data_IF_542362256409
#
_entry.id   IF_542362256409
#
_cell.length_a   1.000
_cell.length_b   1.000
_cell.length_c   1.000
_cell.angle_alpha   90.00
_cell.angle_beta   90.00
_cell.angle_gamma   90.00
#
_symmetry.space_group_name_H-M   'P 1'
#
loop_
_entity.id
_entity.type
_entity.pdbx_description
1 polymer ?
#
# COMPACT_ATOMS: atom_id res chain seq x y z
N UNK A 1 -76.79 13.58 -15.40
CA UNK A 1 -76.96 12.58 -16.76
C UNK A 1 -76.22 12.71 -17.44
N UNK A 2 -75.02 11.65 -17.12
CA UNK A 2 -75.36 10.17 -17.94
C UNK A 2 -74.32 10.21 -19.45
N UNK A 3 -73.25 9.94 -19.51
CA UNK A 3 -72.53 8.36 -19.51
C UNK A 3 -72.34 8.29 -21.03
N UNK A 4 -71.64 7.71 -22.01
CA UNK A 4 -70.47 6.77 -21.07
C UNK A 4 -69.63 6.24 -22.31
N UNK A 5 -67.97 6.18 -22.54
CA UNK A 5 -67.76 5.35 -23.45
C UNK A 5 -65.75 5.98 -23.13
N UNK A 6 -64.72 5.33 -22.38
CA UNK A 6 -64.61 4.50 -22.43
C UNK A 6 -63.62 3.92 -23.99
N UNK A 7 -61.99 4.22 -22.96
CA UNK A 7 -61.34 3.58 -24.32
C UNK A 7 -59.96 3.20 -23.09
N UNK A 8 -60.12 2.07 -22.74
CA UNK A 8 -59.14 1.55 -21.81
C UNK A 8 -57.64 1.32 -21.95
N UNK A 9 -56.73 1.90 -21.98
CA UNK A 9 -55.12 1.49 -21.99
C UNK A 9 -54.91 0.73 -21.03
N UNK A 10 -54.43 -0.55 -21.06
CA UNK A 10 -53.65 -1.56 -19.90
C UNK A 10 -52.61 -1.23 -19.60
N UNK A 11 -52.34 -0.81 -18.31
CA UNK A 11 -51.34 -1.01 -17.43
C UNK A 11 -50.27 -2.64 -17.98
N UNK A 12 -49.68 -2.24 -18.90
CA UNK A 12 -48.53 -3.26 -19.15
C UNK A 12 -47.14 -2.86 -18.25
N UNK A 13 -47.04 -3.76 -16.91
CA UNK A 13 -45.81 -3.84 -15.95
C UNK A 13 -44.29 -3.78 -16.95
N UNK A 14 -43.91 -2.54 -17.28
CA UNK A 14 -42.37 -3.23 -17.56
C UNK A 14 -41.50 -3.19 -16.38
N UNK A 15 -40.98 -4.87 -16.50
CA UNK A 15 -40.04 -4.85 -15.54
C UNK A 15 -38.78 -4.00 -15.64
N UNK A 16 -38.52 -3.37 -14.40
CA UNK A 16 -36.67 -2.96 -14.70
C UNK A 16 -36.09 -4.08 -14.44
N UNK A 17 -35.83 -4.82 -15.05
CA UNK A 17 -34.65 -5.72 -15.56
C UNK A 17 -33.52 -5.27 -14.76
N UNK A 18 -33.13 -5.08 -13.92
CA UNK A 18 -31.38 -4.64 -13.83
C UNK A 18 -30.58 -5.54 -14.16
N UNK A 19 -30.22 -5.49 -14.89
CA UNK A 19 -28.92 -5.99 -15.51
C UNK A 19 -27.88 -5.17 -14.78
N UNK A 20 -27.17 -5.84 -14.20
CA UNK A 20 -25.97 -5.98 -13.38
C UNK A 20 -24.99 -5.35 -14.64
N UNK A 21 -24.96 -4.55 -14.90
CA UNK A 21 -23.27 -4.01 -15.71
C UNK A 21 -22.16 -3.82 -14.68
N UNK A 22 -21.64 -4.58 -14.77
CA UNK A 22 -20.07 -4.22 -13.94
C UNK A 22 -19.81 -2.95 -14.43
N UNK A 23 -19.42 -2.10 -13.48
CA UNK A 23 -19.07 -0.79 -13.75
C UNK A 23 -17.45 -1.07 -14.63
N UNK A 24 -17.22 -0.53 -15.76
CA UNK A 24 -15.78 -0.61 -16.50
C UNK A 24 -14.85 -0.15 -15.50
N UNK A 25 -13.89 -1.19 -15.48
CA UNK A 25 -12.95 -0.81 -14.02
C UNK A 25 -11.97 0.95 -13.96
N UNK A 26 -11.92 1.16 -15.88
CA UNK A 26 -11.42 2.60 -16.16
C UNK A 26 -12.47 2.95 -16.92
N UNK A 27 -12.46 4.38 -17.39
CA UNK A 27 -13.67 5.01 -18.44
C UNK A 27 -13.08 4.96 -19.58
N UNK A 28 -13.83 4.15 -20.34
CA UNK A 28 -13.00 3.63 -21.73
C UNK A 28 -12.97 4.80 -22.83
N UNK A 29 -13.66 5.53 -22.62
CA UNK A 29 -13.16 6.88 -23.59
C UNK A 29 -11.84 7.27 -23.96
N UNK A 30 -11.35 7.64 -23.10
CA UNK A 30 -9.76 8.04 -23.14
C UNK A 30 -8.54 6.83 -23.11
N UNK A 31 -8.77 5.91 -23.58
CA UNK A 31 -7.77 4.34 -23.51
C UNK A 31 -7.89 4.02 -25.26
N UNK A 32 -6.82 3.72 -25.28
CA UNK A 32 -6.51 3.09 -26.88
C UNK A 32 -6.96 1.87 -26.67
N UNK A 33 -6.48 0.72 -27.95
CA UNK A 33 -7.55 -0.49 -27.65
C UNK A 33 -6.52 -1.33 -27.00
N UNK A 34 -5.12 -1.54 -26.90
CA UNK A 34 -4.20 -1.87 -26.45
C UNK A 34 -4.58 -1.97 -25.00
N UNK A 35 -4.62 -0.38 -24.47
CA UNK A 35 -4.79 0.03 -23.25
C UNK A 35 -6.69 -0.46 -22.53
N UNK A 36 -7.35 -0.72 -23.68
CA UNK A 36 -8.36 -1.16 -23.11
C UNK A 36 -8.08 -3.02 -23.18
N UNK A 37 -7.39 -3.55 -23.54
CA UNK A 37 -6.80 -5.16 -23.45
C UNK A 37 -6.37 -5.51 -22.07
N UNK A 38 -5.30 -4.32 -22.04
CA UNK A 38 -4.57 -4.36 -20.22
C UNK A 38 -5.85 -4.27 -19.44
N UNK A 39 -6.90 -3.53 -19.37
CA UNK A 39 -7.31 -3.16 -18.53
C UNK A 39 -8.45 -4.67 -18.40
N UNK A 40 -8.52 -5.07 -19.53
CA UNK A 40 -9.89 -6.32 -19.39
C UNK A 40 -8.69 -7.64 -18.89
N UNK A 41 -7.46 -7.72 -19.47
CA UNK A 41 -6.43 -8.75 -18.73
C UNK A 41 -6.19 -8.56 -17.32
N UNK A 42 -6.19 -7.30 -16.47
CA UNK A 42 -6.19 -7.06 -15.43
C UNK A 42 -7.47 -7.45 -14.81
N UNK A 43 -8.67 -7.14 -15.52
CA UNK A 43 -10.11 -7.84 -14.71
C UNK A 43 -9.95 -9.34 -15.16
N UNK A 44 -9.70 -10.17 -16.03
CA UNK A 44 -9.77 -11.64 -15.77
C UNK A 44 -8.83 -12.29 -14.92
N UNK A 45 -7.49 -11.26 -14.71
CA UNK A 45 -6.65 -11.80 -13.69
C UNK A 45 -7.20 -11.70 -12.25
N UNK A 46 -8.04 -10.47 -12.25
CA UNK A 46 -8.86 -10.58 -11.37
C UNK A 46 -9.79 -11.52 -10.63
N UNK A 47 -10.74 -11.47 -11.36
CA UNK A 47 -12.01 -12.53 -11.27
C UNK A 47 -11.51 -13.88 -11.37
N UNK A 48 -10.73 -14.14 -12.62
CA UNK A 48 -10.43 -15.38 -12.76
C UNK A 48 -9.61 -16.12 -12.25
N UNK A 49 -8.65 -15.51 -11.59
CA UNK A 49 -7.23 -16.26 -11.18
C UNK A 49 -6.12 -16.74 -12.07
N UNK A 50 -6.85 -16.17 -13.41
CA UNK A 50 -5.85 -16.67 -14.54
C UNK A 50 -4.26 -15.99 -14.61
N UNK A 51 -3.25 -16.40 -14.26
CA UNK A 51 -2.22 -15.83 -13.63
C UNK A 51 -1.84 -14.54 -14.70
N UNK A 52 -0.70 -14.14 -14.08
CA UNK A 52 -0.18 -12.68 -13.97
C UNK A 52 0.61 -12.60 -15.83
N UNK A 53 1.09 -14.16 -15.78
CA UNK A 53 1.50 -14.17 -17.47
C UNK A 53 0.76 -13.00 -18.73
N UNK A 54 -0.64 -13.10 -17.99
CA UNK A 54 -1.12 -12.42 -19.16
C UNK A 54 -1.11 -11.02 -19.07
N UNK A 55 0.05 -10.05 -18.33
CA UNK A 55 0.40 -8.80 -18.46
C UNK A 55 1.70 -9.30 -19.20
N UNK A 56 0.93 -8.69 -20.62
CA UNK A 56 1.49 -8.35 -21.77
C UNK A 56 2.93 -6.78 -21.28
N UNK A 57 4.05 -6.76 -22.13
CA UNK A 57 5.18 -5.85 -22.23
C UNK A 57 4.67 -5.06 -22.31
N UNK A 58 2.91 -4.14 -22.49
CA UNK A 58 2.98 -2.94 -22.86
C UNK A 58 2.29 -2.43 -21.67
N UNK A 59 1.83 -3.41 -20.53
CA UNK A 59 1.09 -3.14 -19.19
C UNK A 59 1.79 -2.46 -18.19
N UNK A 60 2.93 -2.13 -17.67
CA UNK A 60 3.39 -1.02 -17.04
C UNK A 60 3.25 0.39 -17.98
N UNK A 61 3.75 0.23 -19.55
CA UNK A 61 3.77 1.14 -20.02
C UNK A 61 2.13 1.72 -19.77
N UNK A 62 1.04 1.01 -19.91
CA UNK A 62 -0.05 1.60 -19.88
C UNK A 62 -0.26 2.10 -18.22
N UNK A 63 0.31 1.48 -17.33
CA UNK A 63 0.00 1.94 -15.63
C UNK A 63 0.81 3.15 -15.99
N UNK A 64 2.05 2.96 -16.46
CA UNK A 64 3.10 4.51 -16.44
C UNK A 64 2.28 5.47 -16.64
N UNK A 65 0.83 5.43 -17.92
CA UNK A 65 0.47 6.51 -18.56
C UNK A 65 -0.34 7.16 -17.81
N UNK A 66 -1.12 6.23 -17.18
CA UNK A 66 -2.02 7.04 -16.31
C UNK A 66 -1.67 7.47 -14.72
N UNK A 67 -0.38 7.11 -14.34
CA UNK A 67 0.13 7.62 -13.40
C UNK A 67 0.85 8.92 -13.66
N UNK A 68 1.12 9.46 -14.79
CA UNK A 68 1.87 10.50 -15.58
C UNK A 68 0.69 11.66 -16.19
N UNK A 69 -0.49 11.25 -16.65
CA UNK A 69 -0.90 11.82 -17.16
C UNK A 69 -2.28 12.34 -16.90
N UNK A 70 -2.20 12.88 -15.91
CA UNK A 70 -2.59 14.09 -14.49
C UNK A 70 -3.84 14.61 -15.64
N UNK A 71 -4.22 15.49 -16.71
CA UNK A 71 -4.41 15.99 -17.12
C UNK A 71 -5.66 15.43 -18.17
N UNK A 72 -5.13 14.09 -18.74
CA UNK A 72 -6.09 13.13 -19.18
C UNK A 72 -6.87 11.98 -17.84
N UNK A 73 -6.14 11.82 -16.99
CA UNK A 73 -6.83 10.79 -16.17
C UNK A 73 -6.94 11.63 -14.42
N UNK A 74 -8.36 11.37 -13.96
CA UNK A 74 -8.62 11.74 -12.79
C UNK A 74 -8.04 11.00 -11.84
N UNK A 75 -7.74 11.41 -10.77
CA UNK A 75 -7.22 10.95 -9.04
C UNK A 75 -7.99 9.52 -9.04
N UNK A 76 -9.53 9.31 -9.40
CA UNK A 76 -10.07 9.10 -9.16
C UNK A 76 -10.03 7.00 -9.90
N UNK A 77 -9.08 7.79 -11.12
CA UNK A 77 -8.93 6.40 -11.92
C UNK A 77 -7.59 5.71 -11.59
N UNK A 78 -6.71 6.63 -11.35
CA UNK A 78 -5.13 6.46 -10.32
C UNK A 78 -5.58 5.52 -9.37
N UNK A 79 -6.91 5.79 -8.92
CA UNK A 79 -6.95 5.26 -6.96
C UNK A 79 -7.93 3.60 -7.52
N UNK A 80 -8.60 3.60 -8.52
CA UNK A 80 -9.33 2.16 -8.73
C UNK A 80 -7.93 1.30 -9.60
N UNK A 81 -6.86 2.17 -10.41
CA UNK A 81 -6.18 1.40 -11.20
C UNK A 81 -4.78 0.59 -9.49
N UNK A 82 -4.33 1.41 -8.77
CA UNK A 82 -4.01 0.88 -7.33
C UNK A 82 -4.49 0.23 -6.76
N UNK A 83 -6.01 0.04 -6.31
CA UNK A 83 -6.71 -1.17 -5.83
C UNK A 83 -6.96 -2.09 -6.31
N UNK A 84 -6.73 -1.90 -7.71
CA UNK A 84 -6.91 -2.99 -8.69
C UNK A 84 -5.75 -3.76 -8.35
N UNK A 85 -4.34 -3.11 -8.45
CA UNK A 85 -2.94 -3.82 -7.98
C UNK A 85 -2.99 -4.26 -6.53
N UNK A 86 -3.44 -3.68 -5.89
CA UNK A 86 -3.71 -4.02 -4.14
C UNK A 86 -4.03 -4.94 -4.25
N UNK A 87 -5.19 -6.17 -4.84
CA UNK A 87 -5.92 -6.73 -5.07
C UNK A 87 -5.10 -8.07 -5.51
N UNK A 88 -4.59 -7.56 -6.39
CA UNK A 88 -3.51 -8.47 -7.16
C UNK A 88 -2.07 -8.78 -6.69
N UNK A 89 -1.85 -7.64 -5.52
CA UNK A 89 -0.10 -8.24 -4.93
C UNK A 89 -0.66 -9.05 -3.97
N UNK A 90 -2.02 -9.50 -3.54
CA UNK A 90 -2.53 -10.66 -2.89
C UNK A 90 -2.09 -12.01 -3.30
N UNK A 91 -1.98 -12.07 -4.62
CA UNK A 91 -2.01 -13.60 -5.66
C UNK A 91 -0.37 -13.74 -5.78
N UNK A 92 0.19 -14.68 -5.85
CA UNK A 92 1.30 -15.72 -5.71
C UNK A 92 2.33 -15.19 -6.77
N UNK A 93 1.69 -14.70 -8.12
CA UNK A 93 2.23 -14.81 -9.29
C UNK A 93 2.39 -13.34 -9.78
N UNK A 94 2.14 -12.24 -9.12
CA UNK A 94 1.91 -11.01 -9.46
C UNK A 94 3.91 -10.74 -9.25
N UNK A 95 4.55 -11.25 -8.77
CA UNK A 95 6.17 -11.36 -9.08
C UNK A 95 6.71 -10.98 -10.36
N UNK A 96 5.35 -11.58 -11.21
CA UNK A 96 6.53 -11.14 -12.69
C UNK A 96 6.04 -9.91 -12.72
N UNK A 97 4.58 -9.52 -12.68
CA UNK A 97 4.83 -8.07 -13.20
C UNK A 97 5.87 -7.16 -12.06
N UNK A 98 5.73 -7.46 -10.80
CA UNK A 98 7.15 -6.60 -10.56
C UNK A 98 8.61 -7.11 -10.90
N UNK A 99 8.59 -8.18 -11.34
CA UNK A 99 10.49 -8.25 -13.02
C UNK A 99 9.64 -7.70 -13.01
N UNK A 100 8.94 -7.35 -13.76
CA UNK A 100 9.10 -6.23 -15.09
C UNK A 100 9.33 -4.54 -14.72
N UNK A 101 8.70 -4.72 -13.77
CA UNK A 101 9.21 -3.22 -13.19
C UNK A 101 10.57 -2.97 -12.93
N UNK A 102 11.22 -3.69 -12.18
CA UNK A 102 12.95 -3.32 -12.74
C UNK A 102 13.56 -2.61 -13.44
N UNK A 103 12.61 -2.10 -14.78
CA UNK A 103 13.32 -1.72 -16.39
C UNK A 103 13.43 -0.45 -15.88
N UNK A 104 11.68 0.13 -15.45
CA UNK A 104 11.87 1.57 -16.14
C UNK A 104 11.38 1.88 -14.69
N UNK A 105 11.25 1.23 -13.60
CA UNK A 105 10.84 1.41 -11.99
C UNK A 105 9.27 2.28 -12.02
N UNK A 106 8.65 2.20 -12.81
CA UNK A 106 7.06 3.13 -12.75
C UNK A 106 6.38 2.93 -11.78
N UNK A 107 6.48 1.49 -11.13
CA UNK A 107 5.59 1.71 -9.98
C UNK A 107 5.92 2.11 -8.41
N UNK A 108 7.69 2.08 -8.47
CA UNK A 108 8.34 2.41 -7.54
C UNK A 108 8.64 3.95 -7.75
N UNK A 109 8.60 4.16 -8.78
CA UNK A 109 8.94 6.17 -8.64
C UNK A 109 7.94 6.66 -8.41
N UNK A 110 6.24 6.21 -8.67
CA UNK A 110 4.94 6.07 -8.36
C UNK A 110 4.85 6.70 -7.06
N UNK A 111 5.80 5.36 -6.38
CA UNK A 111 5.70 5.32 -4.67
C UNK A 111 6.57 6.23 -3.99
N UNK A 112 7.85 6.20 -4.79
CA UNK A 112 9.15 7.34 -4.40
C UNK A 112 8.21 8.50 -4.09
N UNK A 113 7.03 8.69 -4.84
CA UNK A 113 6.59 10.89 -4.93
C UNK A 113 5.31 10.39 -3.54
N UNK A 114 5.14 9.39 -2.68
CA UNK A 114 4.24 9.53 -1.97
C UNK A 114 3.55 10.67 -1.48
N UNK A 115 4.33 11.82 -0.65
CA UNK A 115 4.20 13.25 0.01
C UNK A 115 3.57 13.95 -1.16
N UNK A 116 3.78 13.88 -2.39
CA UNK A 116 3.37 15.01 -3.53
C UNK A 116 1.85 14.14 -4.07
N UNK A 117 1.57 12.90 -3.56
CA UNK A 117 0.30 12.53 -4.35
C UNK A 117 -1.49 13.09 -3.52
N UNK A 118 -2.39 13.33 -3.85
CA UNK A 118 -3.75 13.44 -3.16
C UNK A 118 -3.91 12.12 -2.23
N UNK A 119 -4.41 12.59 -1.01
CA UNK A 119 -4.68 11.78 0.28
C UNK A 119 -5.15 10.26 -0.43
N UNK A 120 -6.58 10.04 -0.84
CA UNK A 120 -6.71 8.96 -1.33
C UNK A 120 -5.94 8.37 -2.42
N UNK A 121 -4.85 8.36 -3.27
CA UNK A 121 -3.52 7.90 -3.96
C UNK A 121 -2.63 7.30 -3.10
N UNK A 122 -2.30 7.86 -1.75
CA UNK A 122 -1.39 7.86 -0.76
C UNK A 122 -2.08 6.50 -0.24
N UNK A 123 -3.17 6.84 0.20
CA UNK A 123 -3.95 5.16 0.55
C UNK A 123 -3.84 4.20 -0.02
N UNK A 124 -4.16 4.38 -1.90
CA UNK A 124 -4.27 2.85 -2.33
C UNK A 124 -2.62 3.23 -2.59
N UNK A 125 -1.24 3.47 -2.96
CA UNK A 125 -0.47 3.00 -2.83
C UNK A 125 -0.04 2.20 -1.11
N UNK A 126 -0.05 3.05 -0.39
CA UNK A 126 0.26 2.15 0.75
C UNK A 126 -0.08 1.33 0.85
N UNK A 127 -1.78 0.66 0.73
CA UNK A 127 -2.59 -0.08 0.82
C UNK A 127 -1.40 -1.60 -0.27
N UNK A 128 -1.61 -1.03 -1.50
CA UNK A 128 -0.67 -1.79 -2.34
C UNK A 128 -0.03 -2.23 -2.34
N UNK A 129 1.47 -1.22 -1.37
CA UNK A 129 2.97 -1.82 -1.03
C UNK A 129 2.19 -2.84 0.35
N UNK A 130 1.46 -2.42 1.28
CA UNK A 130 1.24 -3.75 2.23
C UNK A 130 1.09 -5.16 1.89
N UNK A 131 -0.49 -4.71 0.80
CA UNK A 131 -0.21 -6.30 0.62
C UNK A 131 0.56 -7.39 -0.25
N UNK A 132 1.85 -6.55 -0.88
CA UNK A 132 2.99 -7.30 -0.92
C UNK A 132 3.66 -8.07 -0.32
N UNK A 133 3.31 -7.57 1.26
CA UNK A 133 3.98 -8.09 2.13
C UNK A 133 3.46 -9.94 2.51
N UNK A 134 2.42 -9.99 1.80
CA UNK A 134 1.53 -11.55 2.11
C UNK A 134 2.87 -12.38 0.89
N UNK A 135 3.17 -12.21 -0.09
CA UNK A 135 3.90 -13.25 -0.19
C UNK A 135 5.37 -12.92 -0.44
N UNK A 136 6.17 -13.87 -0.04
CA UNK A 136 7.64 -13.76 0.17
C UNK A 136 9.01 -12.99 -1.14
N UNK A 137 8.42 -13.74 -2.19
CA UNK A 137 9.11 -13.08 -3.39
C UNK A 137 9.00 -11.32 -3.95
N UNK A 138 7.42 -11.16 -3.69
CA UNK A 138 6.73 -9.70 -3.73
C UNK A 138 7.67 -8.84 -2.71
N UNK A 139 7.59 -9.00 -1.25
CA UNK A 139 8.17 -8.75 -0.61
C UNK A 139 9.47 -8.31 -0.33
N UNK A 140 10.40 -9.68 -0.98
CA UNK A 140 11.87 -9.31 -1.39
C UNK A 140 11.90 -8.25 -2.43
N UNK A 141 11.28 -8.21 -3.25
CA UNK A 141 11.33 -6.99 -4.37
C UNK A 141 11.08 -5.42 -3.80
N UNK A 142 10.25 -5.48 -2.62
CA UNK A 142 10.42 -4.35 -2.08
C UNK A 142 10.96 -3.78 -1.19
N UNK A 143 11.96 -4.90 -0.98
CA UNK A 143 13.32 -4.93 0.44
C UNK A 143 14.66 -4.78 -0.74
N UNK A 144 14.07 -4.97 -2.25
CA UNK A 144 15.46 -5.38 -2.86
C UNK A 144 16.83 -4.00 -3.04
N UNK A 145 17.60 -4.46 -2.78
CA UNK A 145 18.69 -2.84 -2.54
C UNK A 145 19.10 -2.33 -4.26
N UNK A 146 19.48 -2.89 -5.21
CA UNK A 146 19.51 -1.99 -6.51
C UNK A 146 19.64 -0.86 -6.56
N UNK A 147 20.29 -0.02 -7.05
CA UNK A 147 19.86 1.75 -7.14
C UNK A 147 19.54 1.62 -8.53
N UNK A 148 18.83 2.83 -8.47
CA UNK A 148 18.23 3.83 -9.69
C UNK A 148 18.59 5.17 -9.65
N UNK A 149 18.32 5.78 -10.42
CA UNK A 149 18.48 7.03 -10.54
C UNK A 149 16.69 8.06 -11.02
N UNK A 150 16.40 8.64 -9.65
CA UNK A 150 14.72 9.47 -10.18
C UNK A 150 15.06 10.56 -9.47
N UNK A 151 14.62 11.68 -10.34
CA UNK A 151 14.42 12.81 -10.22
C UNK A 151 15.77 13.58 -9.43
N UNK A 152 17.43 12.83 -10.45
CA UNK A 152 18.71 13.62 -9.32
C UNK A 152 18.80 12.64 -7.99
N UNK A 153 18.21 11.75 -7.59
CA UNK A 153 18.42 11.06 -6.51
C UNK A 153 18.61 9.85 -6.80
N UNK A 154 19.89 9.58 -5.95
CA UNK A 154 20.05 7.92 -6.09
C UNK A 154 19.09 7.71 -4.90
N UNK A 155 17.93 6.14 -5.73
CA UNK A 155 17.05 5.59 -4.18
C UNK A 155 17.07 3.79 -4.84
N UNK A 156 16.21 3.13 -4.20
CA UNK A 156 16.08 1.62 -3.95
C UNK A 156 14.90 1.37 -3.69
N UNK A 157 14.61 0.25 -4.27
CA UNK A 157 13.27 -0.44 -3.23
C UNK A 157 12.89 -0.12 -1.78
N UNK A 158 13.86 -0.57 -1.11
CA UNK A 158 14.02 -0.28 0.40
C UNK A 158 13.60 1.35 0.61
N UNK A 159 14.81 1.89 0.20
CA UNK A 159 14.59 3.31 0.09
C UNK A 159 13.32 3.77 0.00
N UNK A 160 12.52 3.67 -0.81
CA UNK A 160 11.22 4.36 -1.51
C UNK A 160 9.97 3.34 -0.41
N UNK A 161 10.38 2.08 0.27
CA UNK A 161 9.50 1.92 1.02
C UNK A 161 9.02 1.67 2.05
N UNK A 162 10.67 2.23 2.73
CA UNK A 162 10.97 2.71 3.83
C UNK A 162 9.98 4.43 3.85
N UNK A 163 10.14 4.86 2.70
CA UNK A 163 9.83 6.59 2.79
C UNK A 163 8.60 6.70 2.68
N UNK A 164 7.31 5.13 2.01
CA UNK A 164 5.86 5.19 2.49
C UNK A 164 5.72 4.86 3.65
N UNK A 165 6.26 3.90 4.15
CA UNK A 165 6.04 3.56 5.38
C UNK A 165 6.59 4.62 6.35
N UNK A 166 6.96 5.41 6.58
CA UNK A 166 7.00 6.79 7.37
C UNK A 166 6.42 7.23 7.14
N UNK A 167 6.14 8.06 5.77
CA UNK A 167 4.98 9.16 5.47
C UNK A 167 3.42 8.41 6.05
N UNK A 168 3.11 7.07 5.92
CA UNK A 168 1.63 6.65 6.42
C UNK A 168 2.18 6.50 7.97
N UNK A 169 2.40 6.33 8.32
CA UNK A 169 2.87 6.35 10.27
C UNK A 169 2.64 7.65 10.52
N UNK A 170 3.03 8.68 9.98
CA UNK A 170 2.94 9.98 10.81
C UNK A 170 2.34 10.69 9.97
N UNK A 171 1.26 10.42 9.52
CA UNK A 171 0.47 10.75 8.21
C UNK A 171 -0.91 10.72 9.88
N UNK A 172 -1.59 11.94 9.32
CA UNK A 172 -3.08 12.60 10.32
C UNK A 172 -3.93 12.08 9.64
N UNK A 173 -4.25 11.07 8.35
CA UNK A 173 -5.59 10.47 7.99
C UNK A 173 -5.31 9.23 8.98
N UNK A 174 -6.33 8.87 9.67
CA UNK A 174 -6.75 7.46 10.18
C UNK A 174 -6.43 6.30 9.36
N UNK A 175 -7.18 6.20 8.27
CA UNK A 175 -6.55 5.22 7.43
C UNK A 175 -5.14 4.93 6.84
N UNK A 176 -4.04 5.83 6.34
CA UNK A 176 -2.95 6.05 6.51
C UNK A 176 -2.28 5.94 7.83
N UNK A 177 -2.92 5.93 8.75
CA UNK A 177 -2.05 5.26 10.10
C UNK A 177 -2.33 4.14 9.92
N UNK A 178 -3.41 3.37 10.19
CA UNK A 178 -3.68 2.13 10.08
C UNK A 178 -2.91 1.28 9.07
N UNK A 179 -2.61 1.73 7.76
CA UNK A 179 -1.51 0.98 7.14
C UNK A 179 -0.65 0.70 7.36
N UNK A 180 0.01 2.33 7.48
CA UNK A 180 1.59 2.45 8.13
C UNK A 180 2.24 1.48 8.97
N UNK A 181 1.07 1.41 10.32
CA UNK A 181 1.69 0.62 11.49
C UNK A 181 1.74 -0.85 11.26
N UNK A 182 0.93 -1.04 10.03
CA UNK A 182 0.32 -2.71 9.93
C UNK A 182 2.07 -2.85 8.68
N UNK A 183 2.25 -1.87 7.79
CA UNK A 183 3.22 -1.83 6.56
C UNK A 183 4.56 -2.02 7.68
N UNK A 184 4.78 -1.18 9.06
CA UNK A 184 6.24 -1.18 9.83
C UNK A 184 6.14 -2.24 10.09
N UNK A 185 4.81 -2.92 10.74
CA UNK A 185 5.42 -4.23 11.68
C UNK A 185 5.58 -4.99 10.53
N UNK A 186 5.37 -5.25 9.48
CA UNK A 186 5.61 -6.46 8.35
C UNK A 186 7.06 -5.97 7.83
N UNK A 187 7.66 -4.94 7.63
CA UNK A 187 9.11 -4.47 7.73
C UNK A 187 10.08 -5.53 8.61
N UNK A 188 9.18 -5.02 9.80
CA UNK A 188 10.19 -5.67 11.19
C UNK A 188 10.11 -6.97 10.71
N UNK A 189 9.42 -7.46 10.49
CA UNK A 189 8.83 -9.22 10.44
C UNK A 189 9.36 -9.79 9.42
N UNK A 190 9.78 -9.10 8.39
CA UNK A 190 11.13 -9.66 7.52
C UNK A 190 12.30 -10.28 7.38
N UNK A 191 12.77 -11.19 7.83
CA UNK A 191 14.18 -12.21 8.43
C UNK A 191 15.24 -10.73 7.20
N UNK A 192 15.52 -10.00 7.38
CA UNK A 192 16.54 -9.23 6.34
C UNK A 192 18.29 -9.38 7.56
N UNK A 193 18.88 -10.06 6.63
CA UNK A 193 20.63 -10.13 7.17
C UNK A 193 21.52 -9.08 6.87
N UNK A 194 20.83 -7.90 5.97
CA UNK A 194 21.68 -6.72 5.19
C UNK A 194 22.44 -5.61 5.70
N UNK A 195 23.25 -5.38 6.02
CA UNK A 195 23.75 -3.87 6.75
C UNK A 195 22.40 -2.61 6.06
N UNK A 196 22.11 -2.60 4.71
CA UNK A 196 21.24 -1.72 5.05
C UNK A 196 20.04 -1.69 5.32
N UNK A 197 19.78 -2.82 6.31
CA UNK A 197 18.23 -2.92 6.82
C UNK A 197 18.96 -1.62 8.33
N UNK A 198 19.84 -2.12 8.74
CA UNK A 198 20.59 -1.24 9.67
C UNK A 198 19.67 0.44 9.65
N UNK A 199 19.90 1.11 8.52
CA UNK A 199 19.57 2.09 7.95
C UNK A 199 18.35 2.37 8.56
N UNK A 200 17.42 1.73 8.00
CA UNK A 200 16.23 1.20 7.79
C UNK A 200 15.25 0.93 9.23
N UNK A 201 15.87 0.07 9.87
CA UNK A 201 15.78 0.09 11.32
C UNK A 201 15.81 1.05 11.64
N UNK A 202 16.91 2.08 11.67
CA UNK A 202 16.97 3.60 12.15
C UNK A 202 15.78 4.35 12.13
N UNK A 203 15.91 4.79 10.76
CA UNK A 203 14.55 5.68 10.17
C UNK A 203 13.53 5.46 10.54
N UNK A 204 12.83 3.99 10.54
CA UNK A 204 11.60 3.28 11.15
C UNK A 204 11.64 3.70 12.41
N UNK A 205 12.20 3.55 13.33
CA UNK A 205 11.92 3.41 14.65
C UNK A 205 12.42 4.96 14.98
N UNK A 206 13.00 6.14 14.75
CA UNK A 206 12.85 7.50 14.67
C UNK A 206 11.34 7.94 14.56
N UNK A 207 10.41 7.58 13.57
CA UNK A 207 9.49 7.53 13.16
C UNK A 207 8.57 7.14 14.19
N UNK A 208 8.45 5.68 14.38
CA UNK A 208 7.94 5.19 15.75
C UNK A 208 7.92 5.64 17.21
N UNK A 209 9.13 6.44 17.23
CA UNK A 209 9.33 7.12 18.55
C UNK A 209 8.25 8.55 18.36
N UNK A 210 8.37 9.22 17.20
CA UNK A 210 7.49 10.22 17.06
C UNK A 210 6.24 10.13 17.10
N UNK A 211 5.66 8.71 16.51
CA UNK A 211 4.08 8.35 16.59
C UNK A 211 3.94 8.00 17.95
N UNK A 212 4.64 7.59 19.01
CA UNK A 212 4.25 7.23 20.22
C UNK A 212 3.57 8.22 21.08
N UNK A 213 4.20 9.52 20.71
CA UNK A 213 3.79 10.85 21.14
C UNK A 213 2.49 11.15 21.13
N UNK A 214 1.79 10.72 19.99
CA UNK A 214 0.33 10.85 19.66
C UNK A 214 -0.80 9.81 20.58
N UNK A 215 -0.39 9.10 21.39
CA UNK A 215 -0.68 8.23 22.38
C UNK A 215 -1.82 7.29 21.45
N UNK A 216 -1.50 6.39 20.53
CA UNK A 216 -1.87 5.34 20.02
C UNK A 216 -2.65 4.58 20.64
N UNK A 217 -3.82 4.35 19.87
CA UNK A 217 -4.47 3.20 20.04
C UNK A 217 -3.79 1.89 20.68
N UNK A 218 -4.34 0.82 21.22
CA UNK A 218 -3.44 -0.20 21.73
C UNK A 218 -3.53 -1.51 20.72
N UNK A 219 -4.06 -1.49 19.27
CA UNK A 219 -4.10 -1.95 18.52
C UNK A 219 -2.82 -1.58 17.13
N UNK A 220 -2.99 -0.37 17.59
CA UNK A 220 -1.67 0.14 16.52
C UNK A 220 -0.40 0.33 17.47
N UNK A 221 -0.73 0.64 18.68
CA UNK A 221 0.68 0.43 19.72
C UNK A 221 1.06 -0.51 19.42
N UNK A 222 -0.14 -1.87 19.54
CA UNK A 222 0.89 -3.14 19.43
C UNK A 222 1.64 -3.80 18.27
N UNK A 223 1.32 -3.20 17.13
CA UNK A 223 1.95 -3.60 15.85
C UNK A 223 3.22 -3.18 15.75
N UNK A 224 3.03 -1.38 16.21
CA UNK A 224 4.52 -0.58 16.63
C UNK A 224 5.42 -1.08 17.40
N UNK A 225 4.98 -1.53 18.92
CA UNK A 225 5.68 -1.69 19.87
C UNK A 225 5.90 -3.42 19.10
N UNK A 226 6.09 -4.35 18.52
CA UNK A 226 6.40 -5.37 17.94
C UNK A 226 7.83 -5.24 16.58
N UNK A 227 7.03 -4.03 16.41
CA UNK A 227 7.96 -3.36 14.93
C UNK A 227 9.62 -2.90 15.95
N UNK A 228 9.41 -2.21 16.62
CA UNK A 228 10.18 -1.63 17.72
C UNK A 228 11.14 -2.87 18.70
N UNK A 229 10.36 -4.13 18.83
CA UNK A 229 11.36 -4.84 19.54
C UNK A 229 12.52 -5.61 18.86
N UNK A 230 12.26 -5.60 17.55
CA UNK A 230 12.53 -6.36 16.65
C UNK A 230 13.72 -5.28 16.40
N UNK A 231 13.43 -4.11 16.03
CA UNK A 231 14.50 -3.30 15.64
C UNK A 231 15.92 -2.69 16.55
N UNK A 232 15.36 -2.87 18.03
CA UNK A 232 16.14 -2.90 18.75
C UNK A 232 17.30 -4.24 19.10
N UNK A 233 16.99 -5.50 18.21
CA UNK A 233 17.72 -6.59 18.07
C UNK A 233 18.76 -6.42 16.79
N UNK A 234 18.16 -5.65 15.99
CA UNK A 234 18.87 -5.94 14.55
C UNK A 234 19.57 -4.45 14.54
N UNK A 235 19.15 -3.44 15.40
CA UNK A 235 20.30 -2.05 15.02
C UNK A 235 20.78 -1.39 16.16
N UNK A 236 22.28 -1.69 16.78
CA UNK A 236 22.50 -0.91 18.04
C UNK A 236 22.14 0.42 18.14
N UNK A 237 22.34 1.18 17.39
CA UNK A 237 21.63 2.69 17.96
C UNK A 237 20.40 3.16 18.35
N UNK A 238 19.12 1.62 17.45
CA UNK A 238 18.25 1.71 18.23
C UNK A 238 17.78 1.82 19.82
N UNK A 239 18.31 1.21 20.23
CA UNK A 239 18.29 1.13 21.99
C UNK A 239 18.80 2.72 22.15
N UNK A 240 19.61 3.24 21.86
CA UNK A 240 19.87 4.93 22.31
C UNK A 240 19.07 5.67 21.70
N UNK A 241 18.74 5.76 20.65
CA UNK A 241 17.50 6.50 20.50
C UNK A 241 16.31 6.31 21.19
N UNK A 242 15.62 5.01 21.87
CA UNK A 242 14.74 4.99 22.24
C UNK A 242 14.87 5.43 23.75
N UNK A 243 16.34 5.64 24.07
CA UNK A 243 16.17 6.49 25.61
C UNK A 243 16.37 7.90 25.34
N UNK A 244 16.86 8.68 23.88
CA UNK A 244 17.00 9.74 23.91
C UNK A 244 16.14 10.74 23.28
N UNK A 245 14.90 10.19 22.38
CA UNK A 245 14.21 10.80 21.56
C UNK A 245 12.66 10.86 22.01
N UNK A 246 12.31 9.42 21.92
CA UNK A 246 10.41 9.40 22.11
C UNK A 246 10.49 8.88 23.71
N UNK A 247 8.99 9.11 24.17
CA UNK A 247 8.36 8.84 25.06
C UNK A 247 8.33 6.87 25.28
N UNK A 248 9.59 6.61 26.74
CA UNK A 248 10.27 5.63 27.21
C UNK A 248 8.54 4.66 26.75
N UNK A 249 9.29 3.12 26.10
CA UNK A 249 8.36 2.41 26.22
C UNK A 249 7.43 1.97 27.57
N UNK A 250 8.04 2.25 28.47
CA UNK A 250 7.55 1.72 29.93
C UNK A 250 6.05 3.08 30.18
N UNK A 251 5.96 4.50 29.50
CA UNK A 251 4.90 5.09 29.66
C UNK A 251 3.76 3.97 28.62
N UNK A 252 3.59 3.45 28.58
CA UNK A 252 2.71 2.59 27.47
C UNK A 252 2.29 1.47 28.81
N UNK A 253 3.25 1.00 29.89
CA UNK A 253 2.64 -0.28 30.34
C UNK A 253 1.54 -0.23 31.23
N UNK A 254 0.67 -1.12 31.35
CA UNK A 254 -0.28 -1.64 31.56
C UNK A 254 -1.53 -1.54 30.61
N UNK A 255 -1.25 -1.12 29.70
CA UNK A 255 -2.53 -1.03 27.97
C UNK A 255 -2.97 -2.06 27.89
N UNK A 256 -1.90 -3.34 28.01
CA UNK A 256 -2.25 -4.53 27.76
C UNK A 256 -1.56 -5.40 28.06
N UNK A 257 -1.31 -6.61 28.40
CA UNK A 257 -0.83 -7.82 28.78
C UNK A 257 0.34 -8.16 27.25
N UNK A 258 0.13 -7.91 26.15
CA UNK A 258 0.98 -7.94 24.87
C UNK A 258 1.83 -7.05 24.45
N UNK A 259 1.34 -5.71 25.05
CA UNK A 259 2.13 -4.33 24.53
C UNK A 259 3.39 -4.79 26.09
N UNK A 260 2.48 -5.57 27.36
CA UNK A 260 3.15 -5.17 28.59
C UNK A 260 4.41 -6.24 28.37
N UNK A 261 4.51 -7.40 27.44
CA UNK A 261 5.56 -8.39 27.05
C UNK A 261 6.33 -7.86 26.28
N UNK A 262 6.23 -7.14 25.04
CA UNK A 262 6.78 -6.29 24.14
C UNK A 262 8.18 -5.41 24.80
N UNK A 263 7.71 -4.46 25.81
CA UNK A 263 8.12 -3.45 26.97
C UNK A 263 9.30 -4.36 27.24
N UNK A 264 8.91 -5.16 27.95
CA UNK A 264 10.12 -6.06 28.36
C UNK A 264 11.13 -6.68 28.10
N UNK A 265 10.50 -7.28 26.69
CA UNK A 265 11.47 -7.39 25.77
C UNK A 265 12.57 -6.32 25.46
N UNK A 266 12.16 -4.98 25.30
CA UNK A 266 12.65 -3.83 24.67
C UNK A 266 13.92 -3.30 25.54
N UNK A 267 13.05 -3.33 26.85
CA UNK A 267 13.90 -3.18 28.16
C UNK A 267 15.14 -3.98 28.43
N UNK A 268 15.02 -4.97 28.16
CA UNK A 268 16.70 -6.03 27.98
C UNK A 268 17.65 -5.56 26.96
N UNK A 269 16.89 -4.67 26.44
CA UNK A 269 18.46 -3.60 25.12
C UNK A 269 18.42 -2.46 25.47
N UNK A 270 17.99 -1.92 26.57
CA UNK A 270 17.54 -0.41 27.01
C UNK A 270 18.59 -0.56 28.13
N UNK A 271 20.38 0.26 28.18
CA UNK A 271 20.54 -0.42 29.70
C UNK A 271 20.32 1.44 30.34
#
# INVERSE_FOLDING_TARGET
MSDTEADAQASTNGSTTTNGTAQPLLPSQKLSEDEQEAVDQLHQYLLLGEGAWTFGDCFLVFVGRIFRDQECFSTDVRVHLLRALANAALKEDIILLLHQDRKEHVLMNFAQDIDRHPPEEQQSIALFMCNLFENNNASEWLLYISEWNYNGLTTSNIRATTKVAVHCLLATCPRLLDIGTALVHNIACKEVKTVVFDDVAVEISMALLQFFNSSPTEEHLFRTMKALAKFVQVSPDVPQFVQMIGPHPKNFKGKSERVDGLIDQISKKIR
#
